data_IF_929722644763
#
_entry.id   IF_929722644763
#
_cell.length_a   1.000
_cell.length_b   1.000
_cell.length_c   1.000
_cell.angle_alpha   90.00
_cell.angle_beta   90.00
_cell.angle_gamma   90.00
#
_symmetry.space_group_name_H-M   'P 1'
#
loop_
_entity.id
_entity.type
_entity.pdbx_description
1 polymer ?
#
# COMPACT_ATOMS: atom_id res chain seq x y z
N UNK A 1 13.20 -20.54 19.36
CA UNK A 1 13.94 -19.73 18.50
C UNK A 1 13.15 -18.78 18.29
N UNK A 2 12.77 -17.63 18.90
CA UNK A 2 11.95 -16.74 18.84
C UNK A 2 12.57 -16.02 17.16
N UNK A 3 11.57 -16.37 16.33
CA UNK A 3 11.47 -16.12 14.98
C UNK A 3 11.75 -14.67 14.23
N UNK A 4 12.98 -14.82 13.54
CA UNK A 4 13.04 -13.12 13.40
C UNK A 4 12.05 -12.72 12.76
N UNK A 5 10.93 -11.61 12.88
CA UNK A 5 10.11 -11.30 12.62
C UNK A 5 10.84 -10.45 11.00
N UNK A 6 10.46 -10.99 9.55
CA UNK A 6 11.54 -10.94 8.68
C UNK A 6 11.40 -9.72 8.44
N UNK A 7 13.36 -9.00 8.19
CA UNK A 7 13.15 -7.65 8.82
C UNK A 7 12.29 -6.85 7.00
N UNK A 8 11.92 -7.61 5.75
CA UNK A 8 11.21 -7.18 4.81
C UNK A 8 9.63 -6.79 5.28
N UNK A 9 8.96 -6.97 6.42
CA UNK A 9 8.19 -6.58 7.09
C UNK A 9 7.84 -5.50 7.99
N UNK A 10 8.91 -5.41 8.50
CA UNK A 10 9.59 -4.19 9.01
C UNK A 10 10.36 -2.85 8.15
N UNK A 11 10.60 -3.10 7.35
CA UNK A 11 10.86 -2.00 6.01
C UNK A 11 9.17 -1.74 5.34
N UNK A 12 8.53 -2.81 5.32
CA UNK A 12 6.83 -2.47 4.06
C UNK A 12 7.05 -1.74 5.12
N UNK A 13 6.29 -1.89 6.73
CA UNK A 13 5.56 -0.93 7.54
C UNK A 13 6.16 0.61 7.74
N UNK A 14 7.79 0.72 7.52
CA UNK A 14 8.30 1.83 7.70
C UNK A 14 8.32 2.58 6.52
N UNK A 15 7.39 2.38 4.81
CA UNK A 15 7.39 2.71 3.94
C UNK A 15 6.11 2.93 4.40
N UNK A 16 4.78 2.55 4.77
CA UNK A 16 3.82 2.49 4.76
C UNK A 16 3.47 3.81 5.59
N UNK A 17 4.58 3.64 6.60
CA UNK A 17 4.25 5.09 7.72
C UNK A 17 4.67 6.71 7.01
N UNK A 18 5.20 6.45 5.66
CA UNK A 18 5.79 7.28 4.62
C UNK A 18 4.04 7.96 4.37
N UNK A 19 3.23 7.48 4.26
CA UNK A 19 1.76 7.62 3.74
C UNK A 19 1.29 8.79 4.09
N UNK A 20 1.83 8.72 5.74
CA UNK A 20 1.52 9.85 6.48
C UNK A 20 1.91 11.14 6.78
N UNK A 21 2.91 11.54 5.97
CA UNK A 21 3.74 12.27 5.73
C UNK A 21 2.69 13.46 5.47
N UNK A 22 3.58 14.97 5.94
CA UNK A 22 2.72 16.35 5.68
C UNK A 22 2.99 17.05 4.44
N UNK A 23 4.11 16.35 3.84
CA UNK A 23 4.14 16.55 2.41
C UNK A 23 3.16 15.81 1.25
N UNK A 24 2.48 16.20 0.45
CA UNK A 24 1.67 15.26 -0.43
C UNK A 24 2.82 14.46 -1.52
N UNK A 25 3.86 15.44 -1.70
CA UNK A 25 4.96 14.89 -2.63
C UNK A 25 5.24 13.37 -1.95
N UNK A 26 5.65 13.08 -0.97
CA UNK A 26 6.24 12.19 -0.01
C UNK A 26 5.25 10.89 -0.14
N UNK A 27 4.17 11.34 0.08
CA UNK A 27 3.22 10.72 0.17
C UNK A 27 2.63 9.81 -1.44
N UNK A 28 2.98 10.88 -2.46
CA UNK A 28 2.62 10.78 -3.99
C UNK A 28 3.95 9.19 -4.21
N UNK A 29 5.23 9.75 -3.62
CA UNK A 29 6.06 9.20 -3.59
C UNK A 29 6.57 7.18 -2.94
N UNK A 30 5.81 7.33 -2.10
CA UNK A 30 5.04 6.11 -0.97
C UNK A 30 4.14 5.34 -1.56
N UNK A 31 3.39 5.71 -2.48
CA UNK A 31 2.45 5.33 -3.70
C UNK A 31 3.08 4.36 -4.71
N UNK A 32 3.90 5.07 -5.46
CA UNK A 32 4.73 4.74 -6.32
C UNK A 32 5.87 3.58 -5.96
N UNK A 33 6.39 3.54 -4.41
CA UNK A 33 7.09 2.37 -3.66
C UNK A 33 6.13 1.38 -3.84
N UNK A 34 5.03 1.71 -2.83
CA UNK A 34 4.18 0.53 -2.49
C UNK A 34 3.69 0.20 -4.31
N UNK A 35 3.28 0.12 -5.33
CA UNK A 35 3.13 -0.42 -6.51
C UNK A 35 4.04 -1.51 -7.19
N UNK A 36 5.47 -0.43 -7.11
CA UNK A 36 6.49 -1.38 -7.44
C UNK A 36 6.62 -2.57 -6.75
N UNK A 37 6.75 -2.29 -5.05
CA UNK A 37 6.82 -3.45 -4.49
C UNK A 37 5.49 -4.79 -4.75
N UNK A 38 4.86 -4.10 -5.17
CA UNK A 38 3.65 -5.24 -5.45
C UNK A 38 3.45 -6.12 -6.63
N UNK A 39 3.99 -5.46 -7.51
CA UNK A 39 4.03 -5.87 -8.71
C UNK A 39 5.81 -6.74 -8.93
N UNK A 40 6.55 -6.36 -7.96
CA UNK A 40 8.12 -7.29 -7.53
C UNK A 40 7.19 -8.23 -6.94
N UNK A 41 6.71 -8.13 -5.98
CA UNK A 41 6.21 -9.24 -5.21
C UNK A 41 5.49 -10.23 -5.47
N UNK A 42 4.02 -9.43 -6.64
CA UNK A 42 3.29 -10.77 -7.28
C UNK A 42 2.10 -10.76 -6.23
N UNK A 43 1.93 -12.59 -6.24
CA UNK A 43 1.00 -12.66 -5.34
C UNK A 43 1.41 -12.66 -3.78
N UNK A 44 2.56 -12.83 -3.80
CA UNK A 44 3.45 -12.96 -2.10
C UNK A 44 3.34 -11.92 -1.43
N UNK A 45 2.85 -10.61 -2.29
CA UNK A 45 2.19 -9.07 -1.57
C UNK A 45 0.84 -9.34 -0.32
N UNK A 46 0.10 -10.40 -0.76
CA UNK A 46 -1.05 -10.90 -0.34
C UNK A 46 -0.82 -10.84 1.15
N UNK A 47 0.17 -11.58 1.33
CA UNK A 47 0.84 -11.69 2.76
C UNK A 47 0.67 -9.93 3.68
N UNK A 48 1.01 -8.91 3.06
CA UNK A 48 1.50 -7.77 3.30
C UNK A 48 -0.30 -6.77 3.40
N UNK A 49 -1.14 -7.34 2.63
CA UNK A 49 -2.53 -6.43 2.26
C UNK A 49 -3.10 -6.28 3.73
N UNK A 50 -3.09 -6.84 4.62
CA UNK A 50 -3.69 -7.03 6.02
C UNK A 50 -3.28 -4.87 6.97
N UNK A 51 -1.95 -5.46 6.40
CA UNK A 51 -1.22 -4.23 7.39
C UNK A 51 -1.07 -3.08 6.18
N UNK A 52 -1.09 -3.09 5.00
CA UNK A 52 -1.15 -2.12 3.71
C UNK A 52 -2.83 -1.31 3.98
N UNK A 53 -3.69 -2.08 4.19
CA UNK A 53 -5.29 -2.01 3.85
C UNK A 53 -5.45 -0.50 4.73
N UNK A 54 -5.25 -0.29 5.61
CA UNK A 54 -5.86 1.52 6.98
C UNK A 54 -5.18 2.15 6.07
N UNK A 55 -3.79 2.05 5.71
CA UNK A 55 -3.15 3.54 4.90
C UNK A 55 -3.53 3.72 4.00
N UNK A 56 -3.79 3.00 2.84
CA UNK A 56 -4.60 2.81 1.61
C UNK A 56 -6.13 3.06 1.61
N UNK A 57 -6.85 3.38 2.38
CA UNK A 57 -8.19 3.39 3.06
C UNK A 57 -8.33 4.97 3.24
N UNK A 58 -7.09 5.44 3.77
CA UNK A 58 -6.81 6.55 4.52
C UNK A 58 -6.69 7.92 3.31
N UNK A 59 -5.55 7.15 2.48
CA UNK A 59 -5.29 8.05 1.22
C UNK A 59 -6.38 7.71 0.18
N UNK A 60 -7.16 6.85 0.12
CA UNK A 60 -8.35 6.96 -0.47
C UNK A 60 -9.25 7.93 -0.37
N UNK A 61 -9.14 9.02 0.87
CA UNK A 61 -10.11 10.17 0.94
C UNK A 61 -9.09 11.40 1.29
N UNK A 62 -7.42 11.28 0.63
CA UNK A 62 -6.44 12.44 0.74
C UNK A 62 -7.07 13.81 0.33
N UNK A 63 -6.86 14.45 1.44
CA UNK A 63 -7.41 16.00 0.62
C UNK A 63 -6.45 16.58 -0.48
N UNK A 64 -5.23 15.95 -0.66
CA UNK A 64 -4.83 16.24 -1.98
C UNK A 64 -5.39 15.63 -3.40
N UNK A 65 -5.86 16.13 -4.18
CA UNK A 65 -6.86 15.36 -5.47
C UNK A 65 -5.80 14.48 -6.28
N UNK A 66 -4.19 14.79 -6.30
CA UNK A 66 -3.30 14.19 -6.92
C UNK A 66 -3.09 13.00 -6.06
N UNK A 67 -3.51 12.87 -5.20
CA UNK A 67 -2.73 11.63 -4.26
C UNK A 67 -3.72 11.09 -4.06
N UNK A 68 -4.83 11.36 -4.45
CA UNK A 68 -6.30 10.27 -3.94
C UNK A 68 -6.38 9.44 -4.71
N UNK A 69 -6.62 10.17 -6.48
CA UNK A 69 -6.90 9.76 -7.78
C UNK A 69 -5.44 8.79 -8.27
N UNK A 70 -4.00 9.00 -7.08
CA UNK A 70 -3.02 7.95 -7.17
C UNK A 70 -3.41 6.64 -6.93
N UNK A 71 -3.64 6.73 -5.45
CA UNK A 71 -4.12 5.57 -4.26
C UNK A 71 -5.23 4.68 -5.21
N UNK A 72 -6.60 5.26 -5.79
CA UNK A 72 -7.15 5.01 -6.50
C UNK A 72 -6.69 4.01 -7.79
N UNK A 73 -5.96 4.55 -8.65
CA UNK A 73 -5.30 4.26 -9.75
C UNK A 73 -4.31 2.47 -9.58
N UNK A 74 -3.44 2.60 -7.95
CA UNK A 74 -2.78 1.70 -7.73
C UNK A 74 -3.14 0.98 -7.17
N UNK A 75 -4.63 1.02 -6.59
CA UNK A 75 -5.29 -0.55 -6.07
C UNK A 75 -5.70 -0.98 -7.16
N UNK A 76 -6.22 -0.58 -8.41
CA UNK A 76 -7.13 -1.53 -9.49
C UNK A 76 -5.45 -2.18 -9.90
N UNK A 77 -4.23 -1.01 -10.21
CA UNK A 77 -3.41 -1.95 -10.74
C UNK A 77 -2.56 -3.37 -9.55
N UNK A 78 -3.13 -2.75 -8.49
CA UNK A 78 -2.86 -4.14 -7.25
C UNK A 78 -3.83 -5.50 -7.61
N UNK A 79 -5.05 -4.50 -7.80
CA UNK A 79 -6.11 -6.20 -8.19
C UNK A 79 -5.07 -6.92 -9.36
N UNK A 80 -5.34 -6.11 -10.34
CA UNK A 80 -4.60 -6.73 -11.94
C UNK A 80 -3.01 -7.77 -11.34
N UNK A 81 -2.57 -7.60 -10.45
CA UNK A 81 -1.31 -8.19 -10.18
C UNK A 81 -1.79 -9.55 -9.24
N UNK A 82 -2.58 -8.98 -8.15
CA UNK A 82 -3.01 -10.11 -7.52
C UNK A 82 -4.17 -10.96 -8.02
N UNK A 83 -4.74 -10.73 -8.97
CA UNK A 83 -5.91 -11.71 -9.80
C UNK A 83 -6.77 -11.60 -9.00
N UNK A 84 -7.47 -10.70 -7.84
CA UNK A 84 -8.59 -10.74 -7.08
C UNK A 84 -8.57 -9.22 -6.84
N UNK A 85 -10.22 -8.80 -6.70
CA UNK A 85 -10.50 -7.86 -6.09
C UNK A 85 -9.97 -7.37 -4.74
N UNK A 86 -9.44 -6.12 -4.19
CA UNK A 86 -8.95 -5.93 -3.16
C UNK A 86 -10.16 -5.21 -2.31
N UNK A 87 -11.55 -4.67 -3.26
CA UNK A 87 -12.68 -3.83 -2.32
C UNK A 87 -13.10 -4.64 -1.48
N UNK A 88 -12.63 -6.43 -0.76
CA UNK A 88 -13.54 -6.40 0.02
C UNK A 88 -12.46 -6.62 1.40
N UNK A 89 -11.77 -6.23 1.04
CA UNK A 89 -10.73 -5.51 2.23
C UNK A 89 -10.77 -4.10 2.90
N UNK A 90 -11.61 -3.21 2.09
CA UNK A 90 -12.27 -2.02 2.75
C UNK A 90 -12.99 -1.82 2.86
N UNK A 91 -14.43 -3.04 3.16
CA UNK A 91 -16.01 -2.83 3.01
C UNK A 91 -15.94 -3.48 5.22
N UNK A 92 -15.35 -4.14 5.19
CA UNK A 92 -15.07 -4.71 6.49
C UNK A 92 -14.16 -3.56 7.71
#
# INVERSE_FOLDING_TARGET
EETFQPLWRQIHYQILLKTRSNLSKVRLATLNVLQELSRKLGMNYQSLLPEAIPFMAELMEDPNDEVEKTCHRIIIDMESTLGESLQDYFNN
#
